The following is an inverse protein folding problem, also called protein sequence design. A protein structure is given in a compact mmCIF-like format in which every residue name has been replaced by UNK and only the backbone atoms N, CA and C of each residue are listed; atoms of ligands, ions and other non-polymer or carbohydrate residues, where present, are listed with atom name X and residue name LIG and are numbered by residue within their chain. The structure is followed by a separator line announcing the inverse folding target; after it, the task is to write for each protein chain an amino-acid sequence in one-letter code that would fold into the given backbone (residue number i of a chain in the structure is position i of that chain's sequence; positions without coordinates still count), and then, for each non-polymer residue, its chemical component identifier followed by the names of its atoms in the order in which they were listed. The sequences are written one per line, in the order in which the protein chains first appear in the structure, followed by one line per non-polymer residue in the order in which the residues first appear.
data_IF_496391590729
#
_entry.id   IF_496391590729
#
_cell.length_a   1.000
_cell.length_b   1.000
_cell.length_c   1.000
_cell.angle_alpha   90.00
_cell.angle_beta   90.00
_cell.angle_gamma   90.00
#
_symmetry.space_group_name_H-M   'P 1'
#
loop_
_entity.id
_entity.type
_entity.pdbx_description
1 polymer ?
#
# COMPACT_ATOMS: atom_id res chain seq x y z
N UNK A 1 -11.54 -3.17 -2.18
CA UNK A 1 -10.81 -3.12 -0.90
C UNK A 1 -9.19 -2.92 -0.76
N UNK A 2 -8.43 -2.36 -0.01
CA UNK A 2 -6.91 -2.52 0.22
C UNK A 2 -6.37 -2.21 1.64
N UNK A 3 -5.36 -2.90 1.30
CA UNK A 3 -4.25 -2.99 2.92
C UNK A 3 -3.05 -2.70 2.49
N UNK A 4 -2.32 -1.25 3.28
CA UNK A 4 -0.88 -0.85 3.05
C UNK A 4 0.01 -1.54 4.31
N UNK A 5 0.88 -1.53 4.06
CA UNK A 5 1.97 -1.81 5.75
C UNK A 5 2.85 -1.63 5.08
N UNK A 6 3.49 -1.05 6.40
CA UNK A 6 5.67 -0.66 6.17
C UNK A 6 5.67 -2.10 6.81
N UNK A 7 6.58 -2.49 7.29
CA UNK A 7 7.30 -3.36 8.32
C UNK A 7 9.12 -3.17 8.12
N UNK A 8 9.89 -2.81 9.23
CA UNK A 8 10.77 -2.46 9.25
C UNK A 8 11.95 -3.79 10.17
N UNK A 9 12.70 -3.96 9.33
CA UNK A 9 13.64 -4.70 10.01
C UNK A 9 14.91 -4.29 9.85
N UNK A 10 15.99 -4.92 9.42
CA UNK A 10 17.00 -4.53 9.10
C UNK A 10 17.21 -3.85 7.76
N UNK A 11 15.92 -4.13 6.68
CA UNK A 11 15.74 -3.38 5.94
C UNK A 11 14.19 -2.80 6.28
N UNK A 12 13.90 -1.95 5.14
CA UNK A 12 12.77 -1.35 5.05
C UNK A 12 11.59 -2.02 4.52
N UNK A 13 10.32 -2.53 4.42
CA UNK A 13 9.61 -2.84 3.85
C UNK A 13 8.37 -2.33 4.03
N UNK A 14 7.81 -1.83 2.47
CA UNK A 14 6.69 -1.12 1.91
C UNK A 14 5.72 -2.14 0.82
N UNK A 15 4.19 -2.80 1.02
CA UNK A 15 3.43 -2.97 0.53
C UNK A 15 1.96 -3.02 0.57
N UNK A 16 1.79 -3.54 -0.12
CA UNK A 16 0.00 -3.87 -0.45
C UNK A 16 -1.07 -5.13 -0.43
N UNK A 17 -1.85 -5.21 -0.61
CA UNK A 17 -3.12 -6.20 -0.83
C UNK A 17 -3.70 -4.85 -1.99
N UNK A 18 -3.79 -5.65 -3.28
CA UNK A 18 -5.21 -4.68 -4.19
C UNK A 18 -6.18 -6.09 -4.37
N UNK A 19 -7.18 -5.87 -3.49
CA UNK A 19 -8.24 -6.17 -3.73
C UNK A 19 -9.62 -6.05 -4.09
N UNK A 20 -9.98 -6.09 -5.56
CA UNK A 20 -10.62 -5.85 -6.71
C UNK A 20 -11.75 -7.32 -7.10
N UNK A 21 -12.53 -6.54 -7.86
CA UNK A 21 -13.15 -7.97 -8.76
C UNK A 21 -12.68 -8.03 -9.66
N UNK A 22 -12.01 -7.29 -10.66
CA UNK A 22 -11.10 -8.11 -12.13
C UNK A 22 -9.44 -7.11 -11.87
N UNK A 23 -8.75 -7.27 -12.58
CA UNK A 23 -7.52 -7.18 -13.03
C UNK A 23 -7.70 -6.02 -13.98
N UNK A 24 -7.50 -5.02 -14.35
CA UNK A 24 -7.13 -3.75 -15.68
C UNK A 24 -5.65 -4.61 -16.98
N UNK A 25 -5.13 -5.46 -16.28
CA UNK A 25 -4.03 -5.42 -16.99
C UNK A 25 -2.62 -5.65 -16.18
N UNK A 26 -2.51 -5.78 -14.87
CA UNK A 26 -1.49 -5.14 -13.95
C UNK A 26 -0.56 -5.92 -14.37
N UNK A 27 0.87 -4.72 -14.23
CA UNK A 27 2.30 -5.36 -14.55
C UNK A 27 2.78 -4.79 -13.61
N UNK A 28 4.38 -5.44 -13.58
CA UNK A 28 5.74 -4.61 -12.79
C UNK A 28 6.50 -4.23 -13.89
N UNK A 29 6.22 -2.60 -13.77
CA UNK A 29 6.49 -1.22 -14.34
C UNK A 29 7.51 -0.84 -13.80
N UNK A 30 8.97 -0.63 -14.22
CA UNK A 30 10.31 -0.02 -14.21
C UNK A 30 9.92 1.45 -14.96
N UNK A 31 10.12 2.78 -14.21
CA UNK A 31 9.81 3.96 -14.81
C UNK A 31 11.38 4.77 -14.83
N UNK A 32 11.94 4.49 -15.89
CA UNK A 32 13.91 4.36 -16.03
C UNK A 32 14.31 6.46 -15.70
N UNK A 33 15.06 7.30 -14.96
CA UNK A 33 15.11 8.57 -14.79
C UNK A 33 14.82 9.36 -16.20
N UNK A 34 15.32 8.56 -16.95
CA UNK A 34 14.98 9.62 -18.50
C UNK A 34 13.91 9.64 -19.12
N UNK A 35 12.88 8.83 -18.44
CA UNK A 35 11.26 8.63 -19.23
C UNK A 35 10.63 9.88 -18.80
N UNK A 36 10.41 10.82 -19.61
CA UNK A 36 9.87 11.69 -20.30
C UNK A 36 7.95 12.04 -19.03
N UNK A 37 7.79 12.68 -18.06
CA UNK A 37 6.41 12.48 -17.23
C UNK A 37 6.31 13.68 -18.24
N UNK A 38 5.17 13.85 -18.65
CA UNK A 38 3.92 14.67 -19.36
C UNK A 38 2.71 15.46 -18.15
N UNK A 39 2.67 16.42 -17.36
CA UNK A 39 1.66 16.13 -16.75
C UNK A 39 0.48 17.06 -17.01
N UNK A 40 -0.75 17.18 -16.80
CA UNK A 40 -1.86 18.18 -17.10
C UNK A 40 -1.68 19.38 -17.27
N UNK A 41 -1.23 19.79 -15.84
CA UNK A 41 -0.93 21.17 -15.07
C UNK A 41 0.36 21.85 -14.89
N UNK A 42 1.03 21.11 -15.15
CA UNK A 42 3.11 21.23 -14.47
C UNK A 42 3.83 21.00 -15.81
N UNK A 43 4.96 21.44 -15.91
CA UNK A 43 6.02 21.34 -17.17
C UNK A 43 6.24 19.67 -16.94
N UNK A 44 6.39 19.28 -18.07
CA UNK A 44 6.90 18.34 -18.02
C UNK A 44 8.31 18.14 -17.43
N UNK A 45 9.01 16.62 -16.99
CA UNK A 45 9.52 16.02 -16.49
C UNK A 45 11.01 15.75 -17.12
N UNK A 46 11.89 15.98 -17.75
CA UNK A 46 12.59 15.16 -18.31
C UNK A 46 13.51 14.27 -17.65
N UNK A 47 13.77 14.62 -16.62
CA UNK A 47 14.82 13.81 -15.66
C UNK A 47 14.68 13.54 -14.35
N UNK A 48 13.98 12.62 -13.34
CA UNK A 48 13.35 12.04 -12.40
C UNK A 48 14.40 10.97 -11.66
N UNK A 49 13.69 10.77 -10.67
CA UNK A 49 14.06 9.72 -9.60
C UNK A 49 13.74 8.16 -10.30
N UNK A 50 14.57 7.00 -10.64
CA UNK A 50 14.16 5.93 -11.53
C UNK A 50 13.28 5.50 -10.21
N UNK A 51 11.49 5.22 -10.63
CA UNK A 51 10.83 4.31 -9.90
C UNK A 51 10.33 2.79 -10.16
N UNK A 52 9.79 1.68 -9.61
CA UNK A 52 9.14 0.56 -9.92
C UNK A 52 7.72 0.32 -9.05
N UNK A 53 7.22 -0.26 -9.68
CA UNK A 53 5.71 -0.37 -8.89
C UNK A 53 5.01 -1.14 -9.30
N UNK A 54 4.04 -1.53 -9.22
CA UNK A 54 2.56 -2.17 -9.81
C UNK A 54 1.82 -1.03 -10.23
N UNK A 55 1.21 -0.99 -12.01
CA UNK A 55 0.98 -0.51 -12.38
C UNK A 55 0.06 -0.62 -13.60
N UNK A 56 -1.23 -0.24 -14.00
CA UNK A 56 -1.95 -0.21 -15.46
C UNK A 56 -1.22 0.23 -16.28
N UNK A 57 -1.15 0.03 -17.38
CA UNK A 57 0.08 1.25 -18.43
C UNK A 57 -1.13 1.13 -19.54
N UNK A 58 -1.54 2.32 -19.65
CA UNK A 58 -2.33 3.08 -20.65
C UNK A 58 -1.57 3.96 -22.17
N UNK A 59 -1.66 4.08 -23.04
CA UNK A 59 -1.04 4.89 -23.99
C UNK A 59 0.53 5.54 -23.49
N UNK A 60 1.17 4.01 -23.04
CA UNK A 60 2.70 4.46 -22.63
C UNK A 60 2.96 5.29 -21.31
N UNK A 61 1.25 5.35 -20.72
CA UNK A 61 1.62 6.13 -19.27
C UNK A 61 1.11 4.94 -18.01
N UNK A 62 2.26 5.32 -16.90
CA UNK A 62 2.23 3.74 -16.11
C UNK A 62 0.98 4.59 -14.93
N UNK A 63 0.04 4.12 -14.97
CA UNK A 63 -0.59 4.06 -14.06
C UNK A 63 -0.27 3.26 -12.71
N UNK A 64 0.42 3.87 -11.79
CA UNK A 64 0.61 3.21 -10.65
C UNK A 64 -0.40 2.92 -9.40
N UNK A 65 -0.47 1.65 -8.77
CA UNK A 65 -1.23 1.60 -7.62
C UNK A 65 0.00 1.94 -6.48
N UNK A 66 0.95 1.08 -6.57
CA UNK A 66 2.04 1.35 -5.91
C UNK A 66 3.28 1.37 -6.32
N UNK A 67 4.56 2.29 -5.64
CA UNK A 67 5.85 2.19 -6.40
C UNK A 67 6.67 2.23 -5.22
N UNK A 68 7.76 2.60 -5.58
CA UNK A 68 9.06 3.04 -4.58
C UNK A 68 9.92 3.27 -5.44
N UNK A 69 10.80 4.62 -5.20
CA UNK A 69 11.53 5.48 -6.04
C UNK A 69 13.42 4.45 -5.55
N UNK A 70 14.29 4.83 -6.10
CA UNK A 70 16.03 4.66 -6.33
C UNK A 70 16.42 4.86 -4.69
N UNK A 71 15.75 6.13 -4.48
CA UNK A 71 16.28 6.48 -3.16
C UNK A 71 15.43 5.91 -1.72
N UNK A 72 14.38 5.09 -1.94
CA UNK A 72 13.82 4.57 -1.00
C UNK A 72 12.59 4.76 -0.44
N UNK A 73 12.27 5.90 -0.97
CA UNK A 73 10.76 6.38 -0.78
C UNK A 73 9.36 5.85 -1.32
N UNK A 74 8.66 5.43 -1.12
CA UNK A 74 7.77 4.02 -1.24
C UNK A 74 6.28 5.39 -1.08
N UNK A 75 5.35 4.54 -2.00
CA UNK A 75 3.77 5.21 -1.84
C UNK A 75 2.83 4.02 -2.65
N UNK A 76 1.90 4.08 -1.70
CA UNK A 76 0.55 3.31 -2.49
C UNK A 76 -0.49 4.09 -2.35
N UNK A 77 -1.63 3.51 -3.39
CA UNK A 77 -3.31 4.67 -3.35
C UNK A 77 -4.16 3.43 -3.39
N UNK A 78 -5.02 3.46 -2.05
CA UNK A 78 -5.56 3.09 -1.64
C UNK A 78 -7.70 3.87 -2.17
N UNK A 79 -8.27 2.55 -2.35
CA UNK A 79 -9.63 3.12 -2.27
C UNK A 79 -10.03 4.09 -1.50
N UNK A 80 -11.07 5.16 -1.57
CA UNK A 80 -11.40 6.00 -0.58
C UNK A 80 -12.63 6.75 -0.82
N UNK A 81 -13.40 5.75 -1.36
CA UNK A 81 -14.96 5.87 -1.87
C UNK A 81 -15.82 6.48 -0.75
N UNK A 82 -16.09 8.13 -1.55
CA UNK A 82 -17.54 8.86 -0.75
C UNK A 82 -16.66 9.62 0.13
N UNK A 83 -15.26 9.88 0.31
CA UNK A 83 -14.74 10.62 1.21
C UNK A 83 -13.83 11.11 0.29
N UNK A 84 -12.85 10.87 -0.50
CA UNK A 84 -12.35 11.16 -1.55
C UNK A 84 -12.83 13.02 -2.25
N UNK A 85 -11.88 13.81 -2.02
CA UNK A 85 -12.23 15.08 -2.94
C UNK A 85 -11.46 15.34 -3.59
N UNK A 86 -11.46 16.02 -4.82
CA UNK A 86 -10.45 16.51 -5.56
C UNK A 86 -10.82 18.56 -5.74
N UNK A 87 -10.25 19.33 -6.05
CA UNK A 87 -10.12 20.77 -6.19
C UNK A 87 -9.97 20.87 -7.84
N UNK A 88 -10.20 22.33 -7.77
CA UNK A 88 -10.12 23.10 -8.88
C UNK A 88 -8.77 23.52 -8.90
N UNK A 89 -8.59 24.06 -10.55
CA UNK A 89 -6.64 24.42 -10.49
C UNK A 89 -6.97 25.75 -9.40
N UNK A 90 -5.31 25.88 -8.71
CA UNK A 90 -5.30 26.84 -7.81
C UNK A 90 -3.95 27.35 -8.47
N UNK A 91 -4.17 28.80 -8.44
CA UNK A 91 -3.12 29.29 -9.29
C UNK A 91 -1.54 29.98 -7.62
N UNK A 92 -0.60 29.49 -8.35
CA UNK A 92 0.86 29.51 -7.49
C UNK A 92 0.90 28.06 -6.82
N UNK A 93 0.13 27.14 -7.16
CA UNK A 93 -0.05 25.76 -6.79
C UNK A 93 1.00 24.74 -7.85
N UNK A 94 1.51 23.62 -6.76
CA UNK A 94 1.81 22.48 -7.96
C UNK A 94 0.58 21.70 -8.16
N UNK A 95 -0.37 21.80 -9.41
CA UNK A 95 -1.54 21.59 -9.41
C UNK A 95 -1.60 19.96 -10.26
N UNK A 96 -1.91 18.67 -9.72
CA UNK A 96 -1.30 17.43 -9.78
C UNK A 96 -2.35 16.59 -10.04
N UNK A 97 -2.47 15.80 -10.88
CA UNK A 97 -3.54 15.42 -11.00
C UNK A 97 -3.57 13.78 -9.97
N UNK A 98 -4.71 13.11 -9.75
CA UNK A 98 -5.23 11.72 -8.65
C UNK A 98 -3.86 11.26 -9.34
N UNK A 99 -4.32 10.93 -10.33
CA UNK A 99 -3.03 9.40 -11.50
C UNK A 99 -2.09 9.68 -11.75
N UNK A 100 -1.39 10.91 -11.60
CA UNK A 100 -0.12 11.78 -11.29
C UNK A 100 0.47 11.68 -9.94
N UNK A 101 -0.22 11.96 -9.23
CA UNK A 101 0.33 11.79 -7.78
C UNK A 101 1.23 10.58 -7.13
N UNK A 102 1.34 9.89 -7.16
CA UNK A 102 2.55 8.43 -7.13
C UNK A 102 3.65 8.93 -7.84
N UNK A 103 4.15 9.24 -9.39
CA UNK A 103 4.92 9.60 -10.01
C UNK A 103 6.06 10.73 -10.17
N UNK A 104 4.34 11.64 -9.72
CA UNK A 104 5.28 13.05 -9.15
C UNK A 104 6.01 12.75 -8.20
N UNK A 105 5.48 12.15 -6.35
CA UNK A 105 5.66 12.22 -5.14
C UNK A 105 7.60 11.20 -5.80
N UNK A 106 7.40 10.13 -6.13
CA UNK A 106 8.55 9.99 -6.32
C UNK A 106 9.59 9.82 -7.37
N UNK A 107 9.32 10.70 -8.02
CA UNK A 107 10.22 11.39 -9.29
C UNK A 107 10.84 12.62 -8.66
N UNK A 108 10.40 13.35 -7.92
CA UNK A 108 10.54 14.10 -7.49
C UNK A 108 11.51 14.30 -6.14
N UNK A 109 11.19 13.62 -5.26
CA UNK A 109 11.10 13.43 -3.80
C UNK A 109 12.22 12.68 -3.11
N UNK A 110 13.46 12.29 -2.82
CA UNK A 110 13.94 11.58 -2.50
C UNK A 110 13.37 10.26 -1.23
N UNK A 111 13.15 11.40 -0.19
CA UNK A 111 13.17 11.06 1.02
C UNK A 111 11.48 11.65 1.41
N UNK A 112 11.13 11.24 2.88
CA UNK A 112 9.62 11.54 3.20
C UNK A 112 9.74 12.95 3.39
N UNK A 113 10.53 13.66 4.36
CA UNK A 113 11.08 14.96 4.66
C UNK A 113 10.47 15.71 3.58
N UNK A 114 11.41 15.46 2.18
CA UNK A 114 11.27 16.49 1.11
C UNK A 114 9.45 16.68 -0.01
N UNK A 115 8.71 15.26 0.68
CA UNK A 115 7.40 14.84 0.31
C UNK A 115 6.60 15.61 1.13
N UNK A 116 7.02 15.69 2.70
CA UNK A 116 6.11 16.46 3.25
C UNK A 116 6.39 17.84 2.85
N UNK A 117 7.28 18.19 2.19
CA UNK A 117 7.69 19.78 1.96
C UNK A 117 6.77 19.99 0.34
N UNK A 118 7.13 18.64 -0.25
CA UNK A 118 5.63 18.84 -1.33
C UNK A 118 4.29 19.04 -1.86
N UNK A 119 4.16 18.53 -0.83
CA UNK A 119 2.91 18.51 -0.25
C UNK A 119 2.16 19.40 0.54
N UNK A 120 3.20 20.53 1.01
CA UNK A 120 2.17 22.10 1.29
C UNK A 120 2.11 22.76 0.35
N UNK A 121 2.94 22.55 -1.31
CA UNK A 121 2.41 23.74 -2.09
C UNK A 121 2.01 22.78 -3.11
N UNK A 122 1.61 21.90 -3.19
CA UNK A 122 0.66 20.50 -3.98
C UNK A 122 -1.02 20.95 -3.51
N UNK A 123 -1.36 21.06 -5.15
CA UNK A 123 -2.80 20.98 -5.13
C UNK A 123 -3.24 19.62 -5.57
N UNK A 124 -4.57 18.78 -5.41
CA UNK A 124 -4.77 17.41 -5.87
C UNK A 124 -5.54 17.76 -6.65
N UNK A 125 -5.77 18.22 -8.12
CA UNK A 125 -7.07 18.40 -9.05
C UNK A 125 -7.94 17.32 -9.36
N UNK A 126 -9.33 17.78 -9.45
CA UNK A 126 -10.37 16.99 -10.41
C UNK A 126 -9.99 16.61 -11.44
N UNK A 127 -8.85 16.25 -12.57
CA UNK A 127 -8.58 16.46 -13.75
C UNK A 127 -8.78 14.48 -14.10
N UNK A 128 -10.06 14.07 -14.52
CA UNK A 128 -9.60 13.14 -14.82
C UNK A 128 -8.58 12.07 -15.90
N UNK A 129 -8.25 10.91 -16.36
CA UNK A 129 -7.07 10.62 -16.83
C UNK A 129 -7.91 10.18 -18.83
N UNK A 130 -9.09 10.28 -18.53
CA UNK A 130 -10.37 9.95 -19.49
C UNK A 130 -11.25 9.60 -19.45
N UNK A 131 -12.13 9.90 -20.26
CA UNK A 131 -13.47 9.69 -19.84
C UNK A 131 -13.94 7.98 -20.06
N UNK A 132 -13.09 7.38 -20.45
CA UNK A 132 -12.63 5.78 -19.61
C UNK A 132 -12.09 5.26 -18.36
N UNK A 133 -11.05 6.53 -17.98
CA UNK A 133 -10.56 6.29 -16.03
C UNK A 133 -11.09 7.37 -15.88
N UNK A 134 -12.14 7.63 -15.37
CA UNK A 134 -12.53 8.66 -14.66
C UNK A 134 -11.78 8.56 -13.22
N UNK A 135 -12.04 9.96 -12.63
CA UNK A 135 -11.59 9.97 -11.14
C UNK A 135 -11.58 8.64 -9.94
N UNK A 136 -10.80 7.78 -9.64
CA UNK A 136 -10.35 7.22 -8.87
C UNK A 136 -10.39 8.28 -7.32
N UNK A 137 -11.28 7.57 -6.50
CA UNK A 137 -11.42 8.16 -5.06
C UNK A 137 -9.94 7.30 -3.96
N UNK A 138 -9.20 7.95 -4.04
CA UNK A 138 -8.05 7.68 -3.29
C UNK A 138 -7.44 8.14 -1.98
N UNK A 139 -6.75 7.59 -1.65
CA UNK A 139 -5.99 8.38 0.24
C UNK A 139 -4.87 7.75 -0.33
N UNK A 140 -3.73 8.18 -0.01
CA UNK A 140 -2.65 7.32 -0.21
C UNK A 140 -1.61 7.56 1.15
N UNK A 141 -0.89 6.29 1.55
CA UNK A 141 0.40 6.01 2.41
C UNK A 141 1.93 6.22 1.11
N UNK A 142 2.42 7.14 2.21
CA UNK A 142 3.92 7.93 1.57
C UNK A 142 4.73 7.23 2.96
N UNK A 143 5.70 6.82 2.32
CA UNK A 143 6.78 5.90 3.71
C UNK A 143 8.10 5.56 3.33
N UNK A 144 9.26 5.78 4.14
CA UNK A 144 10.45 5.75 4.02
C UNK A 144 11.18 4.77 5.62
N UNK A 145 12.20 4.51 5.43
CA UNK A 145 12.85 3.61 6.60
C UNK A 145 12.28 4.71 8.16
N UNK A 146 12.45 5.91 7.69
CA UNK A 146 12.25 7.10 9.09
C UNK A 146 10.97 6.89 9.38
N UNK A 147 9.52 6.66 8.37
CA UNK A 147 8.28 6.91 9.04
C UNK A 147 7.10 7.17 8.08
N UNK A 148 6.29 7.10 8.10
CA UNK A 148 5.27 7.27 7.23
C UNK A 148 4.32 8.50 7.58
N UNK A 149 3.82 8.43 6.22
CA UNK A 149 2.45 9.37 6.95
C UNK A 149 1.13 9.37 5.57
N UNK A 150 0.04 9.47 6.29
CA UNK A 150 -1.04 9.25 5.18
C UNK A 150 -1.57 10.35 4.82
N UNK A 151 -2.38 10.80 2.97
CA UNK A 151 -2.92 11.76 2.81
C UNK A 151 -3.88 11.50 2.71
N UNK A 152 -4.66 12.24 2.75
CA UNK A 152 -6.41 12.26 2.78
C UNK A 152 -6.75 13.56 1.73
N UNK A 153 -7.16 13.89 0.78
CA UNK A 153 -8.05 14.87 -0.11
C UNK A 153 -9.60 14.78 0.30
N UNK A 154 -10.10 16.14 1.18
CA UNK A 154 -11.57 15.53 1.49
C UNK A 154 -11.97 16.78 1.15
N UNK A 155 -13.13 17.25 1.26
CA UNK A 155 -14.40 18.42 1.36
C UNK A 155 -14.16 19.61 2.38
N UNK A 156 -13.56 19.41 3.23
CA UNK A 156 -13.14 20.39 4.32
C UNK A 156 -11.37 20.46 3.86
N UNK A 157 -10.56 19.87 2.75
CA UNK A 157 -9.49 20.58 2.42
C UNK A 157 -8.19 18.87 2.83
N UNK A 158 -7.20 19.37 2.46
CA UNK A 158 -5.93 18.41 2.51
C UNK A 158 -5.75 17.77 3.15
N UNK A 159 -5.66 16.71 4.23
CA UNK A 159 -5.32 16.04 5.35
C UNK A 159 -3.81 15.29 5.14
N UNK A 160 -3.18 15.41 5.88
CA UNK A 160 -1.72 14.57 6.47
C UNK A 160 -1.35 14.74 7.90
N UNK A 161 -1.81 13.04 7.66
CA UNK A 161 -1.62 12.34 9.30
C UNK A 161 0.27 11.85 9.43
N UNK A 162 0.64 12.12 10.26
CA UNK A 162 1.53 11.03 10.98
C UNK A 162 1.30 9.57 11.15
N UNK A 163 1.74 8.17 10.64
CA UNK A 163 1.18 7.50 10.35
C UNK A 163 2.32 6.22 11.01
N UNK A 164 1.58 7.03 12.74
CA UNK A 164 2.74 5.73 13.31
C UNK A 164 2.37 4.53 13.48
N UNK A 165 1.35 4.19 13.24
CA UNK A 165 1.00 2.81 12.98
C UNK A 165 1.61 1.94 11.72
N UNK A 166 1.47 2.73 10.38
CA UNK A 166 2.66 2.37 9.25
C UNK A 166 1.23 1.37 8.71
N UNK A 167 0.30 1.83 8.64
CA UNK A 167 -1.04 0.81 8.23
C UNK A 167 -2.03 2.17 7.30
N UNK A 168 -2.28 1.37 6.43
CA UNK A 168 -3.59 1.93 5.79
C UNK A 168 -4.45 1.21 5.29
N UNK A 169 -5.71 1.75 5.24
CA UNK A 169 -6.43 0.60 4.54
C UNK A 169 -7.53 1.03 3.52
N UNK A 170 -8.94 1.45 4.00
CA UNK A 170 -9.84 2.40 2.87
C UNK A 170 -10.68 2.98 4.15
N UNK A 171 -12.00 3.04 4.20
CA UNK A 171 -13.07 3.84 4.76
C UNK A 171 -13.44 3.42 5.93
N UNK A 172 -13.37 4.10 7.25
CA UNK A 172 -13.25 5.79 7.51
C UNK A 172 -11.99 6.37 7.00
N UNK A 173 -11.93 7.37 7.43
CA UNK A 173 -11.00 8.42 7.30
C UNK A 173 -9.74 8.34 8.19
N UNK A 174 -8.80 8.16 7.99
CA UNK A 174 -7.43 7.47 8.61
C UNK A 174 -7.33 8.20 10.71
N UNK A 175 -7.65 9.51 10.61
CA UNK A 175 -8.20 9.45 12.24
C UNK A 175 -9.14 9.11 12.72
N UNK A 176 -9.88 8.52 12.11
CA UNK A 176 -11.27 7.96 12.73
C UNK A 176 -10.38 6.56 12.97
N UNK A 177 -9.88 6.02 12.21
CA UNK A 177 -9.31 4.43 12.26
C UNK A 177 -8.23 4.36 13.49
N UNK A 178 -7.44 5.15 13.84
CA UNK A 178 -6.60 5.51 14.60
C UNK A 178 -7.61 5.69 16.16
N UNK A 179 -8.61 6.42 15.96
CA UNK A 179 -9.58 6.24 17.44
C UNK A 179 -9.98 5.18 17.60
N UNK A 180 -10.43 4.19 16.62
CA UNK A 180 -11.16 3.04 16.39
C UNK A 180 -10.49 1.99 17.40
N UNK A 181 -8.83 2.02 17.15
CA UNK A 181 -7.91 1.20 17.69
C UNK A 181 -8.04 1.23 19.04
N UNK A 182 -8.56 2.37 20.01
CA UNK A 182 -8.61 2.17 21.35
C UNK A 182 -9.36 1.12 21.52
N UNK A 183 -10.22 0.63 20.99
CA UNK A 183 -10.87 -0.67 21.88
C UNK A 183 -10.23 -1.77 21.64
N UNK A 184 -9.00 -1.84 20.66
CA UNK A 184 -8.40 -3.13 20.94
C UNK A 184 -6.60 -2.68 22.15
N UNK A 185 -6.94 -1.81 22.85
CA UNK A 185 -5.79 -1.54 23.66
C UNK A 185 -5.55 -2.34 24.64
N UNK A 186 -6.15 -3.40 25.22
CA UNK A 186 -6.35 -4.95 26.22
C UNK A 186 -5.66 -5.61 25.29
N UNK A 187 -5.72 -5.92 23.86
CA UNK A 187 -4.95 -6.95 23.18
C UNK A 187 -3.48 -7.19 23.23
N UNK A 188 -3.45 -8.20 23.50
CA UNK A 188 -1.62 -8.99 23.75
C UNK A 188 -1.41 -10.15 22.87
N UNK A 189 -0.10 -10.20 22.91
CA UNK A 189 0.49 -11.90 22.16
C UNK A 189 0.45 -12.84 23.19
N UNK A 190 0.36 -11.71 24.78
CA UNK A 190 0.72 -13.37 25.76
C UNK A 190 -0.69 -13.57 26.12
N UNK A 191 -0.33 -14.85 27.01
CA UNK A 191 -1.64 -15.23 27.54
C UNK A 191 -2.39 -14.24 28.62
N UNK A 192 -3.52 -14.35 28.79
CA UNK A 192 -4.12 -13.32 29.72
C UNK A 192 -4.43 -13.61 31.06
N UNK A 193 -4.22 -13.18 31.94
CA UNK A 193 -4.89 -13.11 33.59
C UNK A 193 -6.36 -13.14 33.55
N UNK A 194 -7.13 -14.26 34.67
CA UNK A 194 -8.16 -13.74 35.07
C UNK A 194 -8.45 -12.36 35.74
N UNK A 195 -8.22 -11.25 35.02
CA UNK A 195 -8.59 -9.71 35.41
C UNK A 195 -10.39 -9.81 35.07
N UNK A 196 -11.10 -11.04 34.97
CA UNK A 196 -12.84 -10.66 35.37
C UNK A 196 -13.42 -10.37 36.45
N UNK A 197 -12.85 -11.81 37.74
CA UNK A 197 -13.36 -11.43 38.50
C UNK A 197 -12.61 -12.57 39.65
N UNK A 198 -11.91 -11.66 40.75
CA UNK A 198 -11.75 -12.71 42.15
C UNK A 198 -12.16 -13.88 42.10
N UNK A 199 -13.24 -14.27 42.38
CA UNK A 199 -13.79 -15.47 42.99
C UNK A 199 -14.62 -16.73 42.35
N UNK A 200 -13.83 -15.88 40.66
CA UNK A 200 -14.64 -17.16 39.96
C UNK A 200 -13.13 -17.14 39.10
N UNK A 201 -12.94 -18.78 38.95
CA UNK A 201 -11.71 -19.87 38.55
C UNK A 201 -12.23 -19.75 37.31
N UNK A 202 -11.28 -18.91 36.47
CA UNK A 202 -11.03 -18.91 34.97
C UNK A 202 -9.55 -19.56 34.45
N UNK A 203 -9.65 -20.28 33.83
CA UNK A 203 -8.49 -21.18 33.35
C UNK A 203 -8.32 -20.60 31.30
N UNK A 204 -7.03 -20.68 31.05
CA UNK A 204 -6.89 -20.63 29.72
C UNK A 204 -7.05 -22.17 29.15
N UNK A 205 -7.92 -21.77 28.07
CA UNK A 205 -7.74 -23.22 27.74
C UNK A 205 -7.50 -23.60 26.24
N UNK A 206 -6.75 -22.22 25.37
CA UNK A 206 -6.01 -22.43 24.50
C UNK A 206 -4.83 -21.65 24.73
N UNK A 207 -3.86 -21.67 23.09
CA UNK A 207 -3.09 -19.99 23.16
C UNK A 207 -3.32 -19.48 22.10
N UNK A 208 -3.21 -17.94 22.60
CA UNK A 208 -3.62 -17.05 21.52
C UNK A 208 -4.57 -16.39 22.52
N UNK A 209 -5.03 -16.78 23.39
CA UNK A 209 -6.15 -15.97 24.14
C UNK A 209 -6.01 -14.76 24.55
N UNK A 210 -4.57 -13.79 24.78
CA UNK A 210 -4.66 -12.12 24.69
C UNK A 210 -4.83 -11.71 23.52
N UNK A 211 -5.14 -12.09 22.22
CA UNK A 211 -5.70 -11.57 21.22
C UNK A 211 -7.57 -11.89 21.09
N UNK A 212 -8.05 -12.32 21.89
CA UNK A 212 -9.59 -12.74 22.18
C UNK A 212 -10.21 -10.90 21.87
N UNK A 213 -11.24 -10.66 20.20
CA UNK A 213 -11.62 -9.60 20.78
C UNK A 213 -11.27 -8.91 19.16
N UNK A 214 -9.89 -9.69 18.86
CA UNK A 214 -9.32 -8.90 17.38
C UNK A 214 -10.33 -9.69 16.30
N UNK A 215 -10.19 -8.95 15.39
CA UNK A 215 -11.63 -8.75 14.59
C UNK A 215 -11.24 -9.53 13.05
N UNK A 216 -11.41 -10.56 12.88
CA UNK A 216 -11.74 -11.08 11.85
C UNK A 216 -12.57 -11.50 10.64
N UNK A 217 -13.15 -10.23 10.51
CA UNK A 217 -13.93 -9.56 9.37
C UNK A 217 -13.15 -9.13 8.06
N UNK A 218 -13.97 -9.13 6.83
CA UNK A 218 -12.93 -8.48 5.96
C UNK A 218 -13.29 -6.99 5.86
N UNK A 219 -13.83 -6.42 6.61
CA UNK A 219 -14.09 -5.05 7.18
C UNK A 219 -13.39 -3.88 6.89
N UNK A 220 -13.00 -2.96 6.23
CA UNK A 220 -11.69 -1.93 6.61
C UNK A 220 -11.26 -1.87 7.88
N UNK A 221 -12.11 -1.36 8.75
CA UNK A 221 -11.56 -1.17 9.84
C UNK A 221 -10.98 -2.46 10.84
N UNK A 222 -11.52 -3.68 10.56
CA UNK A 222 -11.33 -4.87 10.92
C UNK A 222 -9.91 -5.40 10.19
N UNK A 223 -9.85 -5.29 9.22
CA UNK A 223 -8.59 -5.31 8.16
C UNK A 223 -7.75 -4.59 8.79
N UNK A 224 -7.26 -3.24 9.55
CA UNK A 224 -6.48 -1.79 9.83
C UNK A 224 -6.47 -2.40 11.21
N UNK A 225 -7.13 -2.74 11.75
CA UNK A 225 -7.05 -3.62 13.73
C UNK A 225 -6.27 -4.71 13.42
N UNK A 226 -6.73 -5.53 12.48
CA UNK A 226 -5.89 -6.71 12.62
C UNK A 226 -4.45 -6.80 12.02
N UNK A 227 -4.48 -6.32 10.97
CA UNK A 227 -2.92 -5.62 10.21
C UNK A 227 -2.29 -5.03 11.31
N UNK A 228 -2.49 -4.03 12.03
CA UNK A 228 -1.93 -3.26 13.04
C UNK A 228 -1.13 -4.18 13.90
N UNK A 229 -2.15 -4.96 14.74
CA UNK A 229 -1.58 -5.62 15.92
C UNK A 229 -1.12 -7.06 15.30
N UNK A 230 -0.90 -7.58 13.91
CA UNK A 230 -0.04 -8.41 13.57
C UNK A 230 0.77 -8.03 13.13
N UNK A 231 1.26 -6.46 12.53
CA UNK A 231 2.34 -5.96 12.32
C UNK A 231 3.60 -5.89 13.44
N UNK A 232 2.57 -4.76 14.41
CA UNK A 232 3.46 -4.50 15.62
C UNK A 232 3.59 -5.71 16.29
N UNK A 233 3.45 -6.58 16.20
CA UNK A 233 3.65 -7.84 17.03
C UNK A 233 4.79 -8.99 16.35
N UNK A 234 4.60 -8.77 15.26
CA UNK A 234 5.70 -9.29 14.35
C UNK A 234 7.21 -9.89 14.54
N UNK A 235 7.56 -10.53 14.39
CA UNK A 235 9.09 -11.11 14.71
C UNK A 235 9.38 -11.64 13.49
N UNK A 236 10.92 -11.03 12.73
CA UNK A 236 11.83 -12.10 11.77
C UNK A 236 13.32 -11.58 12.16
N UNK A 237 13.71 -12.86 11.51
CA UNK A 237 15.16 -12.87 11.41
C UNK A 237 15.99 -11.63 10.51
N UNK A 238 17.61 -11.44 10.15
CA UNK A 238 17.52 -10.17 9.66
C UNK A 238 17.98 -10.35 8.44
N UNK A 239 17.60 -11.69 7.71
CA UNK A 239 17.66 -11.85 6.28
C UNK A 239 16.64 -11.21 5.69
N UNK A 240 17.13 -11.07 4.43
CA UNK A 240 15.77 -10.42 3.52
C UNK A 240 14.90 -11.19 3.17
N UNK A 241 15.19 -12.41 3.38
CA UNK A 241 13.80 -13.87 3.19
C UNK A 241 13.08 -13.99 4.04
N UNK A 242 13.64 -14.21 5.49
CA UNK A 242 12.59 -14.14 6.25
C UNK A 242 12.32 -12.41 6.95
N UNK A 243 12.24 -11.32 6.24
CA UNK A 243 11.70 -10.63 6.54
C UNK A 243 10.56 -9.69 5.18
N UNK A 244 10.88 -10.19 4.21
CA UNK A 244 9.89 -10.43 3.22
C UNK A 244 8.59 -11.71 3.00
N UNK A 245 9.41 -12.98 3.86
CA UNK A 245 8.64 -14.05 3.87
C UNK A 245 7.73 -12.89 5.20
N UNK A 246 8.05 -12.61 6.24
CA UNK A 246 7.50 -12.40 7.18
C UNK A 246 6.37 -11.38 6.64
N UNK A 247 6.71 -10.16 6.11
CA UNK A 247 5.64 -9.23 5.80
C UNK A 247 4.78 -9.98 4.55
N UNK A 248 4.16 -10.91 4.12
CA UNK A 248 3.84 -11.56 3.05
C UNK A 248 2.50 -12.23 4.24
N UNK A 249 3.19 -12.73 5.52
CA UNK A 249 2.55 -13.21 6.30
C UNK A 249 1.71 -12.23 7.11
N UNK A 250 1.89 -11.35 7.14
CA UNK A 250 1.38 -10.04 7.58
C UNK A 250 0.27 -9.48 6.99
N UNK A 251 0.32 -9.03 5.57
CA UNK A 251 -0.44 -9.18 5.04
C UNK A 251 -1.75 -9.88 4.23
N UNK A 252 -1.01 -11.17 4.22
CA UNK A 252 -1.91 -12.64 4.24
C UNK A 252 -3.03 -13.08 5.03
N UNK A 253 -3.09 -12.33 6.85
CA UNK A 253 -3.95 -12.05 7.79
C UNK A 253 -4.92 -11.44 7.16
N UNK A 254 -4.67 -10.69 6.14
CA UNK A 254 -6.27 -10.20 6.05
C UNK A 254 -6.68 -10.31 4.14
N UNK A 255 -5.85 -11.37 3.43
CA UNK A 255 -6.29 -11.82 2.27
C UNK A 255 -7.64 -11.96 1.84
N UNK A 256 -8.45 -11.81 0.97
CA UNK A 256 -9.87 -11.76 0.26
C UNK A 256 -10.07 -13.12 -0.17
N UNK A 257 -10.42 -14.24 0.07
CA UNK A 257 -10.83 -15.24 -0.36
C UNK A 257 -12.07 -15.12 -1.59
N UNK A 258 -12.39 -15.19 -2.91
CA UNK A 258 -13.30 -15.74 -3.51
C UNK A 258 -14.38 -16.25 -2.75
N UNK A 259 -15.17 -15.51 -2.97
CA UNK A 259 -16.91 -15.94 -2.55
C UNK A 259 -17.34 -15.38 -1.02
N UNK A 260 -16.39 -14.76 -0.37
CA UNK A 260 -16.16 -13.91 1.36
C UNK A 260 -16.43 -12.74 0.56
N UNK A 261 -16.38 -11.86 -0.12
CA UNK A 261 -16.52 -10.60 -0.11
C UNK A 261 -17.63 -10.57 -1.37
N UNK A 262 -18.95 -9.90 -1.04
CA UNK A 262 -19.85 -10.40 -2.66
C UNK A 262 -20.24 -8.49 -2.98
N UNK A 263 -19.98 -8.27 -4.35
CA UNK A 263 -20.12 -6.79 -4.80
C UNK A 263 -21.35 -6.90 -5.42
N UNK A 264 -22.52 -6.41 -5.45
CA UNK A 264 -23.28 -6.83 -6.72
C UNK A 264 -23.53 -8.56 -7.37
N UNK A 265 -22.97 -9.27 -6.78
CA UNK A 265 -22.48 -10.73 -7.49
C UNK A 265 -21.40 -10.98 -8.39
N UNK A 266 -20.64 -10.24 -8.31
CA UNK A 266 -19.03 -9.98 -8.27
C UNK A 266 -18.05 -10.01 -6.93
N UNK A 267 -17.14 -11.25 -6.76
CA UNK A 267 -16.50 -11.93 -5.62
C UNK A 267 -15.05 -10.68 -5.95
N UNK A 268 -14.93 -9.76 -4.86
CA UNK A 268 -13.68 -9.39 -4.61
C UNK A 268 -12.85 -10.49 -3.81
N UNK A 269 -11.53 -10.49 -4.47
CA UNK A 269 -10.54 -10.97 -4.08
C UNK A 269 -9.43 -10.61 -4.47
N UNK A 270 -7.83 -10.76 -3.20
CA UNK A 270 -7.21 -10.06 -3.24
C UNK A 270 -6.10 -10.24 -4.74
N UNK A 271 -6.11 -9.08 -5.48
CA UNK A 271 -5.45 -9.53 -6.91
C UNK A 271 -4.35 -9.73 -6.82
N UNK A 272 -3.72 -9.38 -6.16
CA UNK A 272 -2.18 -9.33 -5.74
C UNK A 272 -1.33 -8.36 -4.37
N UNK A 273 -0.45 -9.21 -3.77
CA UNK A 273 0.18 -8.62 -2.37
C UNK A 273 1.31 -8.56 -3.14
N UNK A 274 2.04 -7.17 -2.86
CA UNK A 274 3.16 -6.81 -3.07
C UNK A 274 3.98 -6.11 -1.62
N UNK A 275 5.42 -6.23 -1.98
CA UNK A 275 6.02 -6.15 -0.87
C UNK A 275 7.68 -5.36 -1.68
N UNK A 276 7.89 -4.16 -1.22
CA UNK A 276 9.15 -3.31 -1.90
C UNK A 276 9.86 -3.82 -0.83
N UNK A 277 11.30 -4.04 -0.82
CA UNK A 277 12.28 -3.33 0.06
C UNK A 277 12.71 -2.81 -0.84
N UNK A 278 12.79 -1.44 -0.28
CA UNK A 278 13.09 -0.19 -0.72
C UNK A 278 14.48 -0.05 -0.63
N UNK A 279 15.55 -0.38 -0.19
CA UNK A 279 16.97 -0.59 0.47
C UNK A 279 17.70 -0.90 -0.63
N UNK A 280 17.06 -1.94 -1.20
CA UNK A 280 17.23 -3.35 -2.25
C UNK A 280 16.97 -3.12 -3.56
N UNK A 281 16.25 -2.22 -3.86
CA UNK A 281 15.43 -2.00 -4.90
C UNK A 281 14.77 -3.06 -5.70
N UNK A 282 13.83 -3.95 -4.79
CA UNK A 282 13.33 -5.06 -5.28
C UNK A 282 11.84 -5.25 -4.99
N UNK A 283 10.81 -5.40 -5.95
CA UNK A 283 9.58 -5.66 -5.95
C UNK A 283 9.56 -6.72 -5.70
N UNK A 284 8.69 -7.16 -5.09
CA UNK A 284 8.29 -8.56 -4.52
C UNK A 284 6.87 -9.00 -4.87
N UNK A 285 6.17 -9.65 -4.83
CA UNK A 285 4.47 -9.64 -5.15
C UNK A 285 4.11 -11.51 -5.51
N UNK A 286 2.78 -11.82 -5.13
CA UNK A 286 2.50 -12.82 -5.08
C UNK A 286 0.98 -12.37 -5.83
N UNK A 287 0.44 -13.58 -6.58
CA UNK A 287 -1.02 -13.21 -7.29
C UNK A 287 -2.05 -14.05 -6.42
N UNK A 288 -3.23 -13.84 -6.48
CA UNK A 288 -4.47 -15.05 -6.39
C UNK A 288 -4.13 -16.46 -6.37
N UNK A 289 -3.71 -16.23 -7.87
CA UNK A 289 -3.76 -17.76 -8.84
C UNK A 289 -2.30 -18.18 -8.53
N UNK A 290 -1.13 -17.18 -8.04
CA UNK A 290 0.05 -17.82 -7.84
C UNK A 290 0.81 -17.67 -6.36
N UNK A 291 0.62 -18.02 -5.59
CA UNK A 291 1.37 -18.03 -4.33
C UNK A 291 3.15 -17.81 -3.82
N UNK A 292 3.53 -18.29 -5.47
CA UNK A 292 4.72 -18.45 -5.22
C UNK A 292 5.68 -16.64 -5.33
N UNK A 293 6.14 -16.63 -4.26
CA UNK A 293 6.73 -14.73 -4.60
C UNK A 293 7.54 -14.84 -5.61
N UNK A 294 7.22 -14.20 -5.94
CA UNK A 294 7.75 -13.11 -7.54
C UNK A 294 8.83 -12.13 -7.24
N UNK A 295 9.91 -11.85 -8.06
CA UNK A 295 10.61 -10.36 -7.63
C UNK A 295 11.15 -10.01 -8.94
N UNK A 296 10.97 -8.61 -9.03
CA UNK A 296 11.98 -7.77 -10.17
C UNK A 296 12.99 -6.78 -9.19
N UNK A 297 13.92 -7.09 -9.59
CA UNK A 297 15.04 -6.16 -9.45
C UNK A 297 15.81 -5.16 -9.89
N UNK A 298 14.76 -3.73 -10.01
CA UNK A 298 15.18 -2.30 -10.74
C UNK A 298 16.78 -2.09 -10.95
N UNK A 299 17.75 -2.55 -10.09
CA UNK A 299 19.34 -2.32 -10.34
C UNK A 299 19.95 -3.56 -11.20
N UNK A 300 18.94 -4.32 -11.59
CA UNK A 300 19.57 -5.00 -13.25
C UNK A 300 18.99 -4.15 -14.37
N UNK A 301 18.55 -3.95 -14.62
CA UNK A 301 17.90 -3.18 -15.39
C UNK A 301 18.77 -1.50 -16.01
N UNK A 302 18.33 -0.76 -17.03
CA UNK A 302 19.13 0.23 -17.63
C UNK A 302 18.46 1.38 -16.88
N UNK A 303 18.17 2.03 -15.64
CA UNK A 303 17.99 3.02 -15.36
C UNK A 303 17.84 4.32 -16.41
N UNK A 304 18.81 4.26 -17.07
CA UNK A 304 18.66 5.63 -18.00
C UNK A 304 18.37 5.89 -19.22
N UNK A 305 17.89 4.34 -20.08
CA UNK A 305 16.43 4.56 -20.72
C UNK A 305 15.42 5.54 -20.81
N UNK A 306 15.17 5.69 -22.00
CA UNK A 306 13.87 6.62 -22.60
C UNK A 306 12.40 5.80 -22.03
N UNK A 307 12.16 4.24 -22.03
CA UNK A 307 11.46 3.56 -22.27
C UNK A 307 11.28 2.96 -20.89
N UNK A 308 9.65 2.75 -20.67
CA UNK A 308 9.41 1.89 -19.90
C UNK A 308 10.11 0.63 -19.99
N UNK A 309 9.95 -0.07 -18.35
CA UNK A 309 10.71 -1.67 -18.55
C UNK A 309 9.30 -2.05 -18.01
N UNK A 310 8.58 -3.11 -18.66
CA UNK A 310 7.55 -3.66 -17.99
C UNK A 310 7.68 -5.15 -18.17
N UNK A 311 6.69 -6.31 -17.10
CA UNK A 311 7.47 -7.10 -16.62
C UNK A 311 5.82 -7.44 -16.38
N UNK A 312 5.08 -8.59 -17.34
CA UNK A 312 4.08 -9.32 -17.35
C UNK A 312 3.80 -10.22 -15.43
N UNK A 313 2.65 -9.73 -14.79
CA UNK A 313 2.79 -10.74 -13.52
C UNK A 313 2.81 -11.90 -13.87
N UNK A 314 2.89 -12.88 -12.95
CA UNK A 314 3.49 -14.27 -13.02
C UNK A 314 1.79 -14.93 -12.46
N UNK A 315 1.20 -15.32 -13.19
CA UNK A 315 -0.29 -16.68 -12.55
C UNK A 315 0.09 -17.78 -13.01
N UNK A 316 -0.96 -18.34 -12.85
CA UNK A 316 -0.67 -19.67 -12.55
C UNK A 316 -0.40 -20.13 -11.11
N UNK A 317 -0.84 -21.15 -10.91
CA UNK A 317 -0.70 -21.92 -9.07
C UNK A 317 0.89 -23.09 -9.64
N UNK A 318 2.02 -22.76 -9.16
CA UNK A 318 2.76 -23.48 -8.90
C UNK A 318 3.11 -24.69 -7.95
N UNK A 319 2.38 -25.83 -8.42
CA UNK A 319 2.43 -26.97 -6.98
C UNK A 319 4.16 -28.21 -7.48
N UNK A 320 5.13 -27.83 -6.61
CA UNK A 320 6.08 -28.76 -6.32
C UNK A 320 5.61 -30.26 -5.89
N UNK A 321 5.32 -31.33 -6.96
CA UNK A 321 5.14 -32.92 -6.56
C UNK A 321 6.74 -33.02 -6.40
N UNK A 322 6.54 -33.60 -4.61
CA UNK A 322 7.88 -34.14 -3.93
C UNK A 322 8.21 -35.68 -4.75
N UNK A 323 7.42 -36.08 -5.24
CA UNK A 323 7.55 -37.80 -5.16
C UNK A 323 7.60 -37.59 -6.77
#
# INVERSE_FOLDING_TARGET
MCTAATYKTKDFNIGRTLDYEFSYGDEVVITPRNYPFHFRHIDAIESHYAMIGMAHVVDNDPLYYDAFNECGLAMAGLNFVGNAAYYDIEEGKDNIAQFEFIPWILGTCANLEEAKTALIHMNLTNTPYSEQFPLAQLHWIIADRSGAITVEAMEDGMHIYENNVGVLTNNPPFNIQMFLLNQYMNLSPKQPENLFAKDIDLDQYSRGMGAIGLPGDLSSSSRFAKVAFTKLHSVSGDSENESVNQFFHILGSVDQQRGCCDVNGKYEITLYTSCCNTQKGIYYYTTYDNHQISAVDMTKEDLNTKNLICYEVITGEHIQMQN
#
